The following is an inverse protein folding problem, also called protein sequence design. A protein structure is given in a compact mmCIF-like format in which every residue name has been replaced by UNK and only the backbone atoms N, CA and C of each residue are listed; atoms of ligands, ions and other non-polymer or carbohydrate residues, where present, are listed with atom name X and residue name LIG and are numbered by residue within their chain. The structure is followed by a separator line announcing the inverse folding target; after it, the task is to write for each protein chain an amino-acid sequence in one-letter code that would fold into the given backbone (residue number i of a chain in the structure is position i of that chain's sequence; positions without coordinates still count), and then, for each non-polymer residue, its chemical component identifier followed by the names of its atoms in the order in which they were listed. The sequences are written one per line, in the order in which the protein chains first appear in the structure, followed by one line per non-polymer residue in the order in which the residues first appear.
data_IF_367783920866
#
_entry.id   IF_367783920866
#
_cell.length_a   1.000
_cell.length_b   1.000
_cell.length_c   1.000
_cell.angle_alpha   90.00
_cell.angle_beta   90.00
_cell.angle_gamma   90.00
#
_symmetry.space_group_name_H-M   'P 1'
#
loop_
_entity.id
_entity.type
_entity.pdbx_description
1 polymer ?
#
# COMPACT_ATOMS: atom_id res chain seq x y z
N UNK A 1 29.06 1.85 -33.84
CA UNK A 1 29.83 2.78 -32.95
C UNK A 1 29.62 2.44 -31.92
N UNK A 2 29.88 1.20 -31.14
CA UNK A 2 30.92 0.56 -30.91
C UNK A 2 31.14 0.90 -29.18
N UNK A 3 31.33 0.31 -28.44
CA UNK A 3 31.20 0.60 -26.97
C UNK A 3 32.50 0.81 -26.33
N UNK A 4 33.06 2.27 -26.44
CA UNK A 4 34.22 2.45 -25.48
C UNK A 4 33.62 2.07 -24.15
N UNK A 5 34.61 0.82 -23.78
CA UNK A 5 34.64 0.47 -22.22
C UNK A 5 35.64 1.13 -21.64
N UNK A 6 35.00 1.52 -20.20
CA UNK A 6 35.75 1.92 -19.53
C UNK A 6 36.87 1.53 -19.20
N UNK A 7 38.03 2.31 -19.60
CA UNK A 7 39.23 1.85 -19.39
C UNK A 7 39.73 2.63 -17.95
N UNK A 8 39.80 1.71 -17.20
CA UNK A 8 40.88 1.43 -15.97
C UNK A 8 41.84 1.80 -16.35
N UNK A 9 42.49 2.56 -15.41
CA UNK A 9 44.04 2.99 -15.65
C UNK A 9 44.74 1.92 -14.91
N UNK A 10 45.93 1.02 -15.65
CA UNK A 10 46.43 0.16 -15.09
C UNK A 10 47.60 0.28 -14.13
N UNK A 11 47.79 1.80 -13.85
CA UNK A 11 48.65 2.65 -12.91
C UNK A 11 47.97 2.45 -11.81
N UNK A 12 48.35 2.11 -10.29
CA UNK A 12 48.19 1.36 -9.06
C UNK A 12 47.64 2.80 -8.59
N UNK A 13 48.30 4.35 -8.68
CA UNK A 13 48.07 5.38 -8.03
C UNK A 13 47.06 6.01 -8.80
N UNK A 14 47.05 5.83 -9.88
CA UNK A 14 45.31 6.25 -10.60
C UNK A 14 44.21 5.38 -10.30
N UNK A 15 44.69 3.93 -9.75
CA UNK A 15 43.30 3.28 -9.68
C UNK A 15 42.77 3.73 -7.81
N UNK A 16 44.03 3.66 -6.93
CA UNK A 16 43.83 4.77 -5.44
C UNK A 16 42.94 5.91 -5.53
N UNK A 17 43.43 6.30 -6.78
CA UNK A 17 42.84 8.33 -6.56
C UNK A 17 41.31 7.66 -6.76
N UNK A 18 40.82 7.44 -7.77
CA UNK A 18 39.40 7.04 -8.47
C UNK A 18 38.85 6.30 -7.48
N UNK A 19 39.52 5.40 -6.59
CA UNK A 19 39.17 4.53 -5.31
C UNK A 19 38.46 5.81 -4.51
N UNK A 20 38.99 6.82 -3.70
CA UNK A 20 39.33 7.36 -2.86
C UNK A 20 37.90 8.97 -3.28
N UNK A 21 37.91 9.00 -4.64
CA UNK A 21 37.02 9.44 -5.19
C UNK A 21 35.56 9.07 -5.34
N UNK A 22 35.50 7.58 -5.38
CA UNK A 22 34.33 7.44 -5.36
C UNK A 22 33.81 6.74 -3.85
N UNK A 23 34.84 6.57 -3.05
CA UNK A 23 34.41 6.29 -1.60
C UNK A 23 33.99 7.97 -1.16
N UNK A 24 34.04 9.03 -1.60
CA UNK A 24 33.67 10.38 -1.01
C UNK A 24 32.25 10.57 -2.00
N UNK A 25 31.95 10.18 -3.06
CA UNK A 25 30.94 9.95 -3.59
C UNK A 25 29.79 9.38 -3.02
N UNK A 26 30.41 8.44 -2.64
CA UNK A 26 29.15 7.24 -1.90
C UNK A 26 29.06 7.78 -0.69
N UNK A 27 30.15 8.18 0.39
CA UNK A 27 29.82 8.91 1.82
C UNK A 27 28.59 9.76 1.45
N UNK A 28 29.21 11.00 0.46
CA UNK A 28 28.13 12.02 0.01
C UNK A 28 26.82 11.28 -0.06
N UNK A 29 26.72 10.74 -0.63
CA UNK A 29 24.92 9.98 -0.93
C UNK A 29 24.38 9.02 -0.20
N UNK A 30 25.21 8.78 1.11
CA UNK A 30 24.75 8.23 2.03
C UNK A 30 24.24 9.40 3.13
N UNK A 31 25.05 10.30 3.14
CA UNK A 31 24.59 11.19 4.31
C UNK A 31 23.60 11.89 3.55
N UNK A 32 22.92 12.17 1.99
CA UNK A 32 21.76 12.38 1.61
C UNK A 32 20.66 11.56 2.53
N UNK A 33 20.85 10.23 1.91
CA UNK A 33 20.25 9.17 1.67
C UNK A 33 19.61 8.84 3.75
N UNK A 34 20.83 9.53 4.64
CA UNK A 34 20.55 9.51 5.96
C UNK A 34 19.21 10.43 6.24
N UNK A 35 19.80 12.06 5.64
CA UNK A 35 19.00 12.98 6.09
C UNK A 35 17.59 12.99 5.54
N UNK A 36 17.43 12.02 4.25
CA UNK A 36 15.98 12.11 3.91
C UNK A 36 15.06 11.31 4.67
N UNK A 37 15.96 10.19 4.81
CA UNK A 37 15.06 9.25 6.20
C UNK A 37 15.17 9.77 7.45
N UNK A 38 15.75 10.48 8.00
CA UNK A 38 15.55 11.24 9.00
C UNK A 38 14.45 12.40 8.85
N UNK A 39 14.32 12.88 7.70
CA UNK A 39 13.42 13.93 7.42
C UNK A 39 11.80 12.88 7.46
N UNK A 40 11.39 12.12 7.09
CA UNK A 40 10.71 10.98 6.40
C UNK A 40 9.84 10.51 8.06
N UNK A 41 10.89 10.29 9.19
CA UNK A 41 10.71 9.84 10.29
C UNK A 41 9.91 11.20 11.17
N UNK A 42 10.91 12.09 10.88
CA UNK A 42 10.24 13.79 11.82
C UNK A 42 8.97 13.97 11.37
N UNK A 43 8.34 14.15 10.05
CA UNK A 43 7.12 14.05 9.42
C UNK A 43 6.24 13.13 10.29
N UNK A 44 6.24 11.74 9.71
CA UNK A 44 5.41 10.61 10.22
C UNK A 44 5.14 11.04 11.92
N UNK A 45 6.31 11.23 12.95
CA UNK A 45 5.90 11.49 14.25
C UNK A 45 5.05 12.88 14.53
N UNK A 46 5.74 14.04 13.22
CA UNK A 46 4.70 15.36 13.50
C UNK A 46 3.33 15.08 13.35
N UNK A 47 3.04 14.11 11.79
CA UNK A 47 1.88 13.85 11.69
C UNK A 47 1.13 13.23 12.87
N UNK A 48 1.61 12.08 13.52
CA UNK A 48 0.98 11.36 14.70
C UNK A 48 0.77 12.10 15.54
N UNK A 49 1.54 13.05 16.17
CA UNK A 49 1.56 14.23 17.16
C UNK A 49 0.23 14.95 16.60
N UNK A 50 0.27 15.67 16.00
CA UNK A 50 -0.58 16.43 15.59
C UNK A 50 -2.29 15.56 15.40
N UNK A 51 -2.48 14.68 14.73
CA UNK A 51 -3.79 13.60 15.07
C UNK A 51 -4.03 13.44 16.51
N UNK A 52 -3.09 13.31 17.46
CA UNK A 52 -3.56 13.03 19.10
C UNK A 52 -3.72 14.03 19.77
N UNK A 53 -4.04 15.16 18.31
CA UNK A 53 -4.67 16.90 19.26
C UNK A 53 -5.30 17.16 18.89
N UNK A 54 -6.03 16.68 17.74
CA UNK A 54 -7.27 16.92 17.08
C UNK A 54 -8.41 16.87 17.72
N UNK A 55 -9.30 17.97 18.02
CA UNK A 55 -10.35 18.22 18.93
C UNK A 55 -11.26 19.89 18.85
N UNK A 56 -12.41 19.71 18.32
CA UNK A 56 -13.27 21.11 18.19
C UNK A 56 -12.88 22.14 17.10
N UNK A 57 -13.03 23.05 16.92
CA UNK A 57 -12.95 24.14 15.76
C UNK A 57 -11.42 24.44 15.58
N UNK A 58 -10.31 24.06 16.29
CA UNK A 58 -9.02 24.03 15.76
C UNK A 58 -8.42 22.62 15.15
N UNK A 59 -9.35 21.34 15.22
CA UNK A 59 -9.43 20.01 14.18
C UNK A 59 -9.02 20.30 13.15
N UNK A 60 -10.14 21.24 12.46
CA UNK A 60 -10.00 21.91 10.87
C UNK A 60 -8.69 22.42 10.50
N UNK A 61 -8.13 23.43 11.25
CA UNK A 61 -6.90 23.85 10.54
C UNK A 61 -5.84 22.98 10.98
N UNK A 62 -5.75 22.04 12.09
CA UNK A 62 -4.84 21.20 12.12
C UNK A 62 -4.90 19.51 10.88
N UNK A 63 -6.27 19.68 10.56
CA UNK A 63 -6.45 18.83 9.53
C UNK A 63 -6.17 19.02 8.03
N UNK A 64 -6.23 20.57 7.54
CA UNK A 64 -5.13 21.01 6.45
C UNK A 64 -3.71 20.87 6.58
N UNK A 65 -3.01 21.12 7.92
CA UNK A 65 -2.17 21.26 8.25
C UNK A 65 -1.00 20.11 8.02
N UNK A 66 -2.15 18.65 8.14
CA UNK A 66 -1.77 17.04 8.69
C UNK A 66 -2.06 17.31 7.14
N UNK A 67 -3.06 17.15 6.11
CA UNK A 67 -2.77 16.94 4.84
C UNK A 67 -1.92 17.37 4.20
N UNK A 68 -1.50 18.88 4.32
CA UNK A 68 0.08 19.46 3.63
C UNK A 68 1.45 18.84 4.32
N UNK A 69 1.36 17.87 5.21
CA UNK A 69 2.81 17.33 5.78
C UNK A 69 2.59 15.95 5.30
N UNK A 70 1.54 15.39 4.97
CA UNK A 70 1.18 14.18 4.33
C UNK A 70 1.77 14.13 2.64
N UNK A 71 1.28 15.55 2.17
CA UNK A 71 1.36 14.94 0.55
C UNK A 71 2.78 15.43 0.68
N UNK A 72 3.73 16.21 1.40
CA UNK A 72 5.21 16.24 1.43
C UNK A 72 5.57 14.80 1.82
N UNK A 73 5.12 14.08 2.76
CA UNK A 73 5.66 12.78 3.00
C UNK A 73 5.72 12.32 1.54
N UNK A 74 4.87 11.83 0.94
CA UNK A 74 4.50 10.81 -0.46
C UNK A 74 5.26 11.48 -1.44
N UNK A 75 5.43 13.10 -1.42
CA UNK A 75 6.63 13.40 -2.29
C UNK A 75 7.89 12.31 -2.14
N UNK A 76 8.23 12.65 -0.52
CA UNK A 76 9.96 11.98 -0.33
C UNK A 76 9.72 10.55 -0.35
N UNK A 77 8.95 10.22 -0.21
CA UNK A 77 8.73 8.65 -0.19
C UNK A 77 8.24 7.70 -1.84
N UNK A 78 7.51 8.66 -2.60
CA UNK A 78 7.75 8.37 -4.01
C UNK A 78 8.86 8.39 -4.79
N UNK A 79 9.88 9.38 -4.83
CA UNK A 79 10.92 8.99 -4.62
C UNK A 79 12.23 8.10 -4.68
N UNK A 80 11.86 7.32 -2.81
CA UNK A 80 12.32 6.53 -2.75
C UNK A 80 11.93 4.94 -3.22
N UNK A 81 10.72 4.93 -3.58
CA UNK A 81 10.06 3.69 -4.28
C UNK A 81 10.18 3.54 -5.72
N UNK A 82 10.35 4.93 -6.20
CA UNK A 82 10.84 5.01 -8.10
C UNK A 82 12.53 4.34 -7.80
N UNK A 83 13.27 4.04 -6.70
CA UNK A 83 14.88 3.81 -7.00
C UNK A 83 14.23 2.30 -6.85
N UNK A 84 13.35 1.75 -6.11
CA UNK A 84 13.20 0.45 -5.59
C UNK A 84 12.31 -0.63 -6.81
N UNK A 85 11.63 -0.11 -7.69
CA UNK A 85 10.69 -0.65 -8.82
C UNK A 85 12.00 -0.33 -9.75
N UNK A 86 12.76 0.43 -9.94
CA UNK A 86 13.78 0.21 -11.25
C UNK A 86 14.85 -0.67 -10.41
N UNK A 87 15.32 -0.76 -9.47
CA UNK A 87 16.50 -2.19 -8.95
C UNK A 87 15.55 -3.70 -8.90
N UNK A 88 14.05 -3.55 -9.24
CA UNK A 88 12.74 -4.87 -9.38
C UNK A 88 12.92 -5.13 -10.62
N UNK A 89 13.05 -4.17 -11.51
CA UNK A 89 12.80 -4.27 -13.23
C UNK A 89 13.75 -5.14 -13.52
N UNK A 90 15.59 -4.48 -12.87
CA UNK A 90 16.24 -4.73 -13.08
C UNK A 90 17.00 -6.78 -12.75
N UNK A 91 16.20 -7.21 -11.90
CA UNK A 91 15.96 -8.25 -11.37
C UNK A 91 15.26 -9.19 -11.91
N UNK A 92 13.58 -8.74 -12.33
CA UNK A 92 12.67 -9.54 -13.20
C UNK A 92 13.15 -10.79 -14.05
N UNK A 93 13.28 -11.48 -13.43
CA UNK A 93 12.82 -12.94 -14.43
C UNK A 93 11.64 -12.92 -15.44
N UNK A 94 11.85 -14.12 -16.71
CA UNK A 94 11.11 -13.42 -17.92
C UNK A 94 9.38 -13.41 -17.05
N UNK A 95 8.88 -12.44 -17.33
CA UNK A 95 7.15 -12.33 -16.78
C UNK A 95 6.76 -13.08 -17.79
N UNK A 96 5.99 -14.70 -16.89
CA UNK A 96 5.31 -15.60 -17.63
C UNK A 96 4.29 -14.85 -18.00
N UNK A 97 4.15 -15.31 -19.65
CA UNK A 97 2.85 -14.88 -20.17
C UNK A 97 1.64 -15.36 -20.18
N UNK A 98 0.62 -14.94 -19.31
CA UNK A 98 -0.41 -15.35 -19.13
C UNK A 98 -0.67 -16.50 -20.06
N UNK A 99 -1.02 -17.53 -19.92
CA UNK A 99 -1.89 -18.67 -20.73
C UNK A 99 -2.92 -18.11 -20.96
N UNK A 100 -3.36 -17.85 -21.79
CA UNK A 100 -5.19 -17.32 -22.59
C UNK A 100 -5.73 -18.16 -22.37
N UNK A 101 -6.63 -18.26 -21.41
CA UNK A 101 -7.69 -19.12 -21.56
C UNK A 101 -8.32 -19.29 -22.51
N UNK A 102 -7.96 -20.54 -23.09
CA UNK A 102 -9.19 -20.93 -24.27
C UNK A 102 -10.35 -20.90 -23.70
N UNK A 103 -11.65 -20.24 -24.79
CA UNK A 103 -12.89 -20.18 -24.05
C UNK A 103 -13.42 -21.68 -23.88
N UNK A 104 -14.55 -21.54 -23.08
CA UNK A 104 -15.11 -23.01 -22.74
C UNK A 104 -15.55 -23.94 -23.96
N UNK A 105 -15.60 -24.65 -23.72
CA UNK A 105 -15.94 -25.30 -24.99
C UNK A 105 -17.75 -25.63 -25.31
N UNK A 106 -18.47 -25.53 -26.55
CA UNK A 106 -19.59 -25.31 -26.78
C UNK A 106 -20.36 -26.51 -26.28
N UNK A 107 -19.61 -27.60 -26.33
CA UNK A 107 -20.31 -28.86 -26.35
C UNK A 107 -20.07 -29.40 -24.43
N UNK A 108 -20.24 -28.39 -23.71
CA UNK A 108 -20.60 -28.48 -22.27
C UNK A 108 -21.79 -28.12 -21.59
N UNK A 109 -22.57 -28.84 -21.45
CA UNK A 109 -23.58 -29.06 -21.05
C UNK A 109 -23.76 -27.49 -19.77
N UNK A 110 -24.44 -26.48 -20.13
CA UNK A 110 -24.46 -25.05 -19.55
C UNK A 110 -26.00 -25.54 -18.83
N UNK A 111 -25.59 -25.91 -17.16
CA UNK A 111 -26.88 -25.81 -15.92
C UNK A 111 -26.87 -23.81 -15.90
N UNK A 112 -28.35 -23.50 -16.05
CA UNK A 112 -28.63 -22.09 -15.90
C UNK A 112 -29.24 -22.34 -14.90
N UNK A 113 -28.66 -22.00 -13.35
CA UNK A 113 -29.12 -21.58 -12.07
C UNK A 113 -29.58 -20.25 -11.71
N UNK A 114 -30.57 -19.81 -12.01
CA UNK A 114 -31.16 -19.00 -11.82
C UNK A 114 -31.33 -18.80 -10.08
N UNK A 115 -30.86 -17.39 -9.63
CA UNK A 115 -30.76 -17.23 -8.45
C UNK A 115 -31.55 -15.81 -7.98
N UNK A 116 -32.73 -16.42 -7.52
CA UNK A 116 -33.91 -15.67 -7.16
C UNK A 116 -33.43 -14.44 -5.87
N UNK A 117 -33.63 -13.03 -6.27
CA UNK A 117 -33.22 -12.28 -5.07
C UNK A 117 -33.48 -12.42 -3.83
N UNK A 118 -32.96 -13.18 -3.05
CA UNK A 118 -33.63 -13.45 -1.89
C UNK A 118 -33.90 -11.78 -1.35
N UNK A 119 -34.88 -11.57 -0.90
CA UNK A 119 -35.30 -10.13 -0.34
C UNK A 119 -34.46 -10.16 0.83
N UNK A 120 -33.02 -9.31 1.15
CA UNK A 120 -32.95 -8.49 2.45
C UNK A 120 -33.33 -8.50 2.85
N UNK A 121 -33.67 -9.14 3.85
CA UNK A 121 -34.83 -8.74 5.24
C UNK A 121 -33.98 -8.08 5.97
N UNK A 122 -34.45 -6.99 6.54
CA UNK A 122 -33.52 -6.12 7.62
C UNK A 122 -33.95 -7.19 8.69
N UNK A 123 -32.40 -6.77 9.65
CA UNK A 123 -31.92 -7.81 11.06
C UNK A 123 -33.51 -7.33 11.81
N UNK A 124 -34.08 -6.17 12.34
CA UNK A 124 -34.58 -5.59 12.28
C UNK A 124 -36.09 -6.70 13.02
N UNK A 125 -36.15 -7.14 11.51
CA UNK A 125 -37.52 -7.82 11.25
C UNK A 125 -37.88 -9.14 11.68
N UNK A 126 -36.24 -9.89 11.75
CA UNK A 126 -36.14 -11.24 12.35
C UNK A 126 -36.36 -11.00 13.68
N UNK A 127 -35.54 -10.02 14.15
CA UNK A 127 -36.17 -9.51 15.71
C UNK A 127 -37.34 -9.45 16.23
N UNK A 128 -38.13 -8.40 15.56
CA UNK A 128 -39.75 -8.52 16.16
C UNK A 128 -40.18 -10.49 15.63
N UNK A 129 -40.07 -11.02 14.74
CA UNK A 129 -40.79 -11.87 14.78
C UNK A 129 -39.85 -13.07 15.63
N UNK A 130 -38.74 -13.00 15.99
CA UNK A 130 -38.64 -13.45 17.38
C UNK A 130 -39.17 -13.71 18.75
N UNK A 131 -39.47 -11.81 18.83
CA UNK A 131 -39.89 -11.25 20.08
C UNK A 131 -41.27 -11.90 20.25
N UNK A 132 -41.65 -12.00 18.66
CA UNK A 132 -43.38 -12.06 19.16
C UNK A 132 -43.63 -13.56 19.22
N UNK A 133 -42.70 -14.78 18.61
CA UNK A 133 -42.60 -15.86 18.88
C UNK A 133 -42.14 -16.26 20.33
N UNK A 134 -41.06 -15.70 21.05
CA UNK A 134 -40.86 -15.27 22.47
C UNK A 134 -41.95 -14.96 23.15
N UNK A 135 -42.75 -14.05 22.82
CA UNK A 135 -44.03 -13.62 23.85
C UNK A 135 -44.98 -14.78 23.35
N UNK A 136 -45.27 -15.22 22.29
CA UNK A 136 -46.44 -16.18 22.54
C UNK A 136 -46.09 -17.55 23.01
N UNK A 137 -44.69 -17.84 23.26
CA UNK A 137 -44.57 -18.87 23.91
C UNK A 137 -44.24 -18.91 25.50
N UNK A 138 -44.59 -17.62 25.85
CA UNK A 138 -44.47 -17.40 27.55
C UNK A 138 -46.19 -17.26 27.20
N UNK A 139 -46.76 -17.20 27.09
CA UNK A 139 -48.57 -16.90 27.27
C UNK A 139 -49.21 -18.16 27.25
N UNK A 140 -48.32 -19.16 26.28
CA UNK A 140 -48.88 -20.81 26.64
C UNK A 140 -48.68 -21.52 28.19
N UNK A 141 -47.69 -20.75 28.71
CA UNK A 141 -47.23 -21.43 29.68
C UNK A 141 -47.79 -21.11 31.34
N UNK A 142 -49.04 -20.25 30.88
CA UNK A 142 -49.63 -19.46 32.15
C UNK A 142 -51.42 -19.97 31.88
N UNK A 143 -51.07 -21.00 31.22
CA UNK A 143 -52.69 -21.95 31.53
C UNK A 143 -52.28 -23.41 31.30
N UNK A 144 -52.02 -23.91 32.48
CA UNK A 144 -51.47 -25.42 32.76
C UNK A 144 -51.45 -25.28 34.50
#
# INVERSE_FOLDING_TARGET
MESTSTALPDDIDALKALLRERDAQVAELRKQLSSRSLEIEHLKLTIAKLRRMQFGRKSEKLDRQIEQLELRLEDLQADEGAAEVMAAHETKQPRREGASRKPLPDHLECEERVHLRVRRVPIATIARLYLDLYRSRRKDRRIG
#
